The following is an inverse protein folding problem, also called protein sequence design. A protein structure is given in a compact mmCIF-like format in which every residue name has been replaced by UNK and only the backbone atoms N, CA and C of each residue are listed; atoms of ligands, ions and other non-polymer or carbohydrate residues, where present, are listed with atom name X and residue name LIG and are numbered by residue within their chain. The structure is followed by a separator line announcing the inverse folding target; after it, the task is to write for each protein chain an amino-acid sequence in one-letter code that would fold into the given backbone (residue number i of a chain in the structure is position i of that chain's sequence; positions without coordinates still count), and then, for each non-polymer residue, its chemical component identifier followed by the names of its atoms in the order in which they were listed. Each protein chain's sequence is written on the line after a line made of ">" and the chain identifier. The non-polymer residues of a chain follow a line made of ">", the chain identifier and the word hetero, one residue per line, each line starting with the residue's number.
data_IF_858915441276
#
_entry.id   IF_858915441276
#
_cell.length_a   1.000
_cell.length_b   1.000
_cell.length_c   1.000
_cell.angle_alpha   90.00
_cell.angle_beta   90.00
_cell.angle_gamma   90.00
#
_symmetry.space_group_name_H-M   'P 1'
#
loop_
_entity.id
_entity.type
_entity.pdbx_description
1 polymer ?
#
# COMPACT_ATOMS: atom_id res chain seq x y z
N UNK A 1 5.55 2.38 29.32
CA UNK A 1 4.32 2.00 29.84
C UNK A 1 3.85 0.78 29.68
N UNK A 2 3.94 -0.74 30.88
CA UNK A 2 4.20 -1.59 30.52
C UNK A 2 3.21 -2.46 30.01
N UNK A 3 3.53 -3.56 28.66
CA UNK A 3 2.57 -3.65 28.34
C UNK A 3 2.06 -4.98 29.15
N UNK A 4 0.69 -5.06 29.28
CA UNK A 4 -0.20 -6.03 30.13
C UNK A 4 -0.54 -6.97 28.96
N UNK A 5 -0.24 -8.16 29.15
CA UNK A 5 -0.17 -9.24 28.87
C UNK A 5 -1.59 -10.36 29.05
N UNK A 6 -2.10 -11.06 28.38
CA UNK A 6 -3.21 -12.51 28.25
C UNK A 6 -2.69 -13.10 28.06
N UNK A 7 -3.16 -14.04 29.08
CA UNK A 7 -3.43 -15.92 28.38
C UNK A 7 -4.02 -15.78 27.36
N UNK A 8 -2.70 -17.12 26.24
CA UNK A 8 -3.37 -17.72 24.97
C UNK A 8 -4.78 -18.25 25.58
N UNK A 9 -6.08 -17.73 24.59
CA UNK A 9 -7.66 -18.76 24.73
C UNK A 9 -7.71 -19.52 23.84
N UNK A 10 -8.14 -20.76 24.14
CA UNK A 10 -8.66 -21.33 22.64
C UNK A 10 -9.19 -20.49 21.40
N UNK A 11 -9.70 -19.53 21.26
CA UNK A 11 -10.04 -18.66 20.41
C UNK A 11 -9.12 -18.33 19.63
N UNK A 12 -7.88 -17.93 20.16
CA UNK A 12 -6.87 -17.81 19.12
C UNK A 12 -5.90 -18.86 18.46
N UNK A 13 -6.57 -19.37 18.80
CA UNK A 13 -6.72 -21.23 17.59
C UNK A 13 -4.80 -21.29 17.70
N UNK A 14 -4.19 -21.92 18.93
CA UNK A 14 -3.12 -22.18 18.97
C UNK A 14 -2.68 -22.98 18.24
N UNK A 15 -2.97 -24.05 17.42
CA UNK A 15 -2.70 -24.89 16.40
C UNK A 15 -2.01 -24.39 14.98
N UNK A 16 -2.49 -22.98 14.74
CA UNK A 16 -2.34 -22.37 13.41
C UNK A 16 -0.63 -21.20 13.81
N UNK A 17 -0.47 -21.02 15.31
CA UNK A 17 0.88 -20.36 15.11
C UNK A 17 2.16 -20.27 14.28
N UNK A 18 2.30 -21.60 14.25
CA UNK A 18 3.72 -22.67 13.60
C UNK A 18 3.68 -22.07 12.06
N UNK A 19 2.47 -21.93 11.32
CA UNK A 19 2.32 -21.68 10.22
C UNK A 19 2.22 -20.69 9.98
N UNK A 20 1.39 -19.66 11.01
CA UNK A 20 1.52 -18.01 11.42
C UNK A 20 3.06 -17.72 11.12
N UNK A 21 3.83 -18.13 12.41
CA UNK A 21 5.08 -17.41 12.62
C UNK A 21 6.15 -17.93 10.79
N UNK A 22 5.68 -19.08 10.60
CA UNK A 22 6.72 -19.14 9.05
C UNK A 22 6.01 -18.33 7.93
N UNK A 23 4.69 -17.92 8.01
CA UNK A 23 4.22 -16.67 7.28
C UNK A 23 5.06 -15.68 7.35
N UNK A 24 5.09 -15.10 8.40
CA UNK A 24 5.93 -13.92 8.73
C UNK A 24 6.94 -13.90 8.48
N UNK A 25 7.79 -15.03 8.50
CA UNK A 25 8.99 -15.42 8.02
C UNK A 25 8.96 -15.16 6.78
N UNK A 26 8.25 -15.48 5.92
CA UNK A 26 8.38 -15.10 4.77
C UNK A 26 8.10 -14.04 3.90
N UNK A 27 6.87 -13.00 4.63
CA UNK A 27 6.72 -11.60 4.42
C UNK A 27 8.00 -10.66 4.23
N UNK A 28 8.89 -11.29 5.76
CA UNK A 28 10.61 -10.82 6.05
C UNK A 28 11.04 -10.21 4.44
N UNK A 29 11.61 -11.89 4.13
CA UNK A 29 12.09 -12.38 2.67
C UNK A 29 11.54 -11.81 1.67
N UNK A 30 10.15 -11.71 1.93
CA UNK A 30 9.26 -11.12 0.67
C UNK A 30 9.70 -9.05 0.37
N UNK A 31 9.72 -8.96 1.68
CA UNK A 31 9.67 -7.41 1.78
C UNK A 31 11.59 -6.93 1.60
N UNK A 32 12.37 -7.70 1.70
CA UNK A 32 13.87 -7.30 1.48
C UNK A 32 14.07 -7.95 0.13
N UNK A 33 13.62 -8.30 -0.48
CA UNK A 33 13.80 -8.54 -1.92
C UNK A 33 13.45 -8.05 -2.93
N UNK A 34 12.22 -7.28 -1.99
CA UNK A 34 11.27 -6.05 -2.93
C UNK A 34 12.07 -4.89 -2.38
N UNK A 35 12.70 -4.69 -1.50
CA UNK A 35 13.31 -3.35 -0.53
C UNK A 35 14.45 -3.17 -1.82
N UNK A 36 15.34 -3.74 -1.56
CA UNK A 36 16.31 -3.88 -2.65
C UNK A 36 16.64 -2.96 -3.94
N UNK A 37 15.77 -3.51 -5.01
CA UNK A 37 15.74 -2.71 -5.87
C UNK A 37 14.72 -1.67 -5.95
N UNK A 38 14.02 -1.05 -5.58
CA UNK A 38 13.36 0.01 -4.84
C UNK A 38 14.26 1.29 -4.49
N UNK A 39 15.28 0.74 -3.48
CA UNK A 39 16.60 1.20 -2.68
C UNK A 39 17.70 1.70 -4.10
N UNK A 40 17.86 0.46 -5.07
CA UNK A 40 18.89 1.34 -6.01
C UNK A 40 18.12 1.66 -6.89
N UNK A 41 17.08 1.79 -7.96
CA UNK A 41 16.02 2.93 -8.57
C UNK A 41 16.20 4.38 -8.01
N UNK A 42 15.43 4.87 -6.87
CA UNK A 42 15.63 5.29 -6.01
C UNK A 42 17.01 5.90 -5.82
N UNK A 43 18.20 5.65 -5.81
CA UNK A 43 19.34 5.64 -5.49
C UNK A 43 19.70 6.48 -7.13
N UNK A 44 19.87 5.96 -8.02
CA UNK A 44 20.02 6.28 -9.16
C UNK A 44 19.61 7.03 -10.13
N UNK A 45 18.23 7.45 -9.86
CA UNK A 45 17.37 8.51 -9.77
C UNK A 45 17.79 10.01 -9.12
N UNK A 46 17.99 9.59 -8.46
CA UNK A 46 18.39 10.61 -7.14
C UNK A 46 20.06 11.41 -7.68
N UNK A 47 20.58 10.43 -7.82
CA UNK A 47 22.00 10.84 -8.47
C UNK A 47 22.15 11.51 -9.68
N UNK A 48 21.63 11.14 -11.19
CA UNK A 48 21.60 11.96 -11.80
C UNK A 48 20.43 13.04 -12.02
N UNK A 49 21.10 14.65 -11.98
CA UNK A 49 20.48 15.55 -11.75
C UNK A 49 19.41 15.72 -13.30
N UNK A 50 19.34 15.18 -14.48
CA UNK A 50 18.79 15.26 -15.47
C UNK A 50 17.35 14.37 -14.98
N UNK A 51 17.40 13.38 -14.08
CA UNK A 51 16.28 12.67 -13.41
C UNK A 51 15.60 13.24 -12.53
N UNK A 52 15.96 13.57 -11.83
CA UNK A 52 15.28 14.33 -10.60
C UNK A 52 14.10 15.16 -11.40
N UNK A 53 14.07 16.02 -12.09
CA UNK A 53 13.48 16.89 -12.76
C UNK A 53 12.00 16.53 -13.50
N UNK A 54 12.69 15.32 -13.99
CA UNK A 54 11.49 14.82 -15.02
C UNK A 54 11.29 13.55 -14.57
N UNK A 55 11.61 12.90 -13.46
CA UNK A 55 11.03 12.15 -13.13
C UNK A 55 10.46 11.60 -11.49
N UNK A 56 10.11 13.04 -11.05
CA UNK A 56 9.81 13.22 -9.71
C UNK A 56 8.98 12.06 -9.05
N UNK A 57 7.74 12.25 -9.66
CA UNK A 57 6.76 11.31 -9.17
C UNK A 57 7.02 9.50 -8.90
N UNK A 58 8.02 9.38 -10.37
CA UNK A 58 8.75 8.05 -9.94
C UNK A 58 9.77 8.02 -8.50
N UNK A 59 10.87 8.58 -8.84
CA UNK A 59 11.45 8.96 -7.42
C UNK A 59 10.26 8.74 -6.07
N UNK A 60 9.48 8.97 -6.04
CA UNK A 60 8.54 9.31 -5.00
C UNK A 60 7.85 8.06 -4.67
N UNK A 61 7.28 7.35 -5.99
CA UNK A 61 6.70 6.12 -5.54
C UNK A 61 8.13 5.05 -5.12
N UNK A 62 9.05 4.98 -5.60
CA UNK A 62 10.30 3.78 -5.05
C UNK A 62 10.25 4.57 -3.90
N UNK A 63 10.67 5.40 -3.27
CA UNK A 63 10.16 6.10 -1.49
C UNK A 63 9.19 5.18 -1.08
N UNK A 64 7.82 5.38 -1.47
CA UNK A 64 6.75 5.22 -0.94
C UNK A 64 6.95 3.72 -0.50
N UNK A 65 7.59 3.34 -2.11
CA UNK A 65 7.23 1.35 -1.76
C UNK A 65 8.41 0.88 -1.22
N UNK A 66 9.61 1.75 -1.09
CA UNK A 66 10.71 1.50 0.24
C UNK A 66 10.02 1.40 1.31
N UNK A 67 9.05 1.86 1.61
CA UNK A 67 8.53 2.58 3.21
C UNK A 67 7.67 1.52 3.00
N UNK A 68 6.89 0.72 2.40
CA UNK A 68 5.57 0.04 2.10
C UNK A 68 6.56 -1.68 2.49
N UNK A 69 8.01 -1.62 2.09
CA UNK A 69 8.67 -2.72 1.99
C UNK A 69 9.03 -2.95 3.34
N UNK A 70 9.29 -2.06 3.82
CA UNK A 70 9.82 -1.54 5.25
C UNK A 70 8.82 -1.87 6.24
N UNK A 71 7.55 -1.96 5.95
CA UNK A 71 6.64 -2.01 6.68
C UNK A 71 6.77 -3.06 6.89
N UNK A 72 6.52 -4.07 5.77
CA UNK A 72 6.19 -5.87 5.39
C UNK A 72 7.24 -6.47 6.46
N UNK A 73 8.52 -5.89 6.24
CA UNK A 73 9.80 -6.55 7.32
C UNK A 73 9.67 -6.16 8.40
N UNK A 74 9.26 -4.71 9.24
CA UNK A 74 9.34 -4.43 10.64
C UNK A 74 7.69 -4.93 11.18
N UNK A 75 6.68 -5.65 10.51
CA UNK A 75 5.37 -6.15 11.10
C UNK A 75 6.29 -7.43 10.88
N UNK A 76 6.33 -8.24 10.62
CA UNK A 76 6.66 -9.70 10.22
C UNK A 76 7.93 -9.94 11.01
N UNK A 77 8.49 -9.08 11.47
CA UNK A 77 8.91 -9.51 13.01
C UNK A 77 8.52 -8.93 13.95
N UNK A 78 8.03 -8.04 14.07
CA UNK A 78 6.86 -7.97 15.45
C UNK A 78 6.19 -8.72 15.75
N UNK A 79 5.85 -9.37 15.01
CA UNK A 79 4.30 -10.30 14.92
C UNK A 79 5.01 -11.61 14.89
N UNK A 80 6.15 -12.31 14.43
CA UNK A 80 6.89 -13.21 14.85
C UNK A 80 7.38 -13.48 15.74
N UNK A 81 7.41 -12.11 16.85
CA UNK A 81 8.02 -12.25 18.29
C UNK A 81 6.61 -12.35 18.63
N UNK A 82 5.55 -11.84 18.65
CA UNK A 82 4.02 -11.71 19.27
C UNK A 82 3.86 -13.41 19.28
N UNK A 83 4.09 -14.40 18.40
CA UNK A 83 3.42 -15.56 18.53
C UNK A 83 4.56 -16.42 18.49
N UNK A 84 5.85 -16.37 18.64
CA UNK A 84 6.81 -16.90 19.17
C UNK A 84 6.28 -16.85 21.13
N UNK A 85 6.53 -15.66 21.83
CA UNK A 85 5.87 -15.90 23.29
C UNK A 85 4.61 -16.20 23.27
N UNK A 86 3.59 -16.12 22.26
CA UNK A 86 2.55 -17.06 22.43
C UNK A 86 2.26 -18.72 22.87
N UNK A 87 3.45 -19.04 21.98
CA UNK A 87 3.60 -20.39 21.86
C UNK A 87 4.94 -20.43 23.07
N UNK A 88 5.89 -20.01 23.30
CA UNK A 88 6.51 -20.56 24.76
C UNK A 88 6.56 -20.21 26.15
N UNK A 89 5.35 -18.98 25.92
CA UNK A 89 4.92 -18.46 27.06
C UNK A 89 3.31 -18.39 27.68
N UNK A 90 2.57 -18.88 26.26
CA UNK A 90 1.20 -18.89 26.64
C UNK A 90 0.66 -17.27 26.65
N UNK A 91 1.37 -16.55 26.80
CA UNK A 91 0.87 -15.16 26.37
C UNK A 91 1.11 -14.32 25.44
N UNK A 92 0.09 -13.41 25.43
CA UNK A 92 -0.42 -12.17 24.56
C UNK A 92 -0.34 -10.84 24.36
N UNK A 93 0.52 -9.73 24.27
CA UNK A 93 -0.48 -8.22 24.41
C UNK A 93 -1.31 -7.67 24.80
N UNK A 94 -1.86 -7.32 25.68
CA UNK A 94 -2.88 -6.36 25.39
C UNK A 94 -2.93 -5.36 24.93
N UNK A 95 -3.40 -4.80 23.82
CA UNK A 95 -3.32 -3.75 23.38
C UNK A 95 -4.53 -2.65 22.80
N UNK A 96 -4.37 -1.60 22.73
CA UNK A 96 -5.99 -0.77 22.42
C UNK A 96 -5.42 -0.20 21.03
N UNK A 97 -6.38 0.49 20.43
CA UNK A 97 -6.43 1.36 19.30
C UNK A 97 -5.24 2.17 18.55
N UNK A 98 -5.45 2.85 20.29
CA UNK A 98 -4.28 3.71 19.93
C UNK A 98 -2.60 3.72 19.96
N UNK A 99 -2.30 2.70 20.81
CA UNK A 99 -0.76 1.80 21.06
C UNK A 99 -0.43 1.16 19.51
N UNK A 100 -1.74 0.17 19.41
CA UNK A 100 -2.01 -0.35 18.01
C UNK A 100 -1.47 0.82 16.85
N UNK A 101 -2.15 1.77 16.67
CA UNK A 101 -2.31 2.88 15.41
C UNK A 101 -0.48 3.34 15.99
N UNK A 102 0.23 3.46 16.79
CA UNK A 102 1.30 4.09 17.27
C UNK A 102 2.54 3.25 16.77
N UNK A 103 2.20 2.07 16.33
CA UNK A 103 2.98 0.80 15.82
C UNK A 103 4.26 1.25 15.28
N UNK A 104 4.84 1.02 14.45
CA UNK A 104 6.16 1.89 13.50
C UNK A 104 5.84 0.99 12.01
N UNK A 105 5.38 0.00 12.44
CA UNK A 105 4.63 -1.09 10.98
C UNK A 105 3.25 -0.28 10.15
N UNK A 106 2.48 0.07 11.04
CA UNK A 106 1.38 0.43 11.24
C UNK A 106 1.40 2.07 10.43
N UNK A 107 2.28 2.65 11.01
CA UNK A 107 2.39 4.15 10.33
C UNK A 107 3.09 3.95 9.22
N UNK A 108 3.96 3.19 9.50
CA UNK A 108 4.27 3.03 7.86
C UNK A 108 3.99 2.52 6.77
N UNK A 109 3.13 1.49 6.92
CA UNK A 109 2.25 0.47 5.97
C UNK A 109 0.70 1.41 5.68
N UNK A 110 -0.05 2.50 6.30
CA UNK A 110 -0.90 3.71 6.32
C UNK A 110 -0.16 4.56 5.14
N UNK A 111 0.91 5.05 5.28
CA UNK A 111 1.81 5.88 4.43
C UNK A 111 1.80 4.84 3.11
N UNK A 112 2.56 4.15 3.06
CA UNK A 112 2.81 3.03 1.87
C UNK A 112 1.56 2.59 1.18
N UNK A 113 0.52 2.32 1.91
CA UNK A 113 -0.86 1.81 1.22
C UNK A 113 -1.75 3.07 0.48
N UNK A 114 -1.57 4.16 1.57
CA UNK A 114 -2.28 5.10 0.81
C UNK A 114 -1.45 5.62 -0.03
N UNK A 115 -0.12 6.35 -0.06
CA UNK A 115 0.81 7.12 -1.31
C UNK A 115 0.45 6.34 -2.53
N UNK A 116 1.31 4.54 -1.84
CA UNK A 116 1.27 4.09 -3.33
C UNK A 116 0.49 4.14 -4.90
N UNK A 117 -0.92 3.95 -4.25
CA UNK A 117 -1.68 3.86 -5.17
C UNK A 117 -2.23 4.83 -5.95
N UNK A 118 -2.01 6.04 -5.00
CA UNK A 118 -2.10 7.41 -5.51
C UNK A 118 -1.30 8.05 -6.71
N UNK A 119 0.30 7.65 -6.24
CA UNK A 119 1.10 7.78 -6.98
C UNK A 119 1.19 7.37 -8.64
N UNK A 120 0.73 6.08 -8.24
CA UNK A 120 0.58 5.10 -9.74
C UNK A 120 -0.49 5.80 -10.24
N UNK A 121 -1.70 6.28 -10.20
CA UNK A 121 -2.67 7.30 -11.06
C UNK A 121 -2.48 8.20 -11.25
N UNK A 122 -1.96 8.85 -10.68
CA UNK A 122 -1.09 10.14 -11.06
C UNK A 122 -0.19 10.27 -11.79
N UNK A 123 0.82 9.35 -12.13
CA UNK A 123 1.84 8.84 -13.29
C UNK A 123 1.17 8.71 -13.84
N UNK A 124 0.13 7.79 -14.18
CA UNK A 124 -0.72 7.25 -15.02
C UNK A 124 -1.57 8.51 -16.12
N UNK A 125 -1.96 9.05 -15.21
CA UNK A 125 -2.88 10.80 -15.97
C UNK A 125 -1.67 11.80 -16.29
N UNK A 126 0.00 11.49 -15.43
CA UNK A 126 0.77 12.61 -16.09
C UNK A 126 0.93 11.81 -17.56
N UNK A 127 0.83 10.71 -17.72
CA UNK A 127 1.69 10.05 -18.69
C UNK A 127 0.63 10.12 -20.27
N UNK A 128 -0.83 9.73 -19.94
CA UNK A 128 -2.16 10.13 -21.01
C UNK A 128 -2.19 11.40 -21.16
N UNK A 129 -1.92 12.36 -19.91
CA UNK A 129 -2.01 13.88 -20.38
C UNK A 129 -0.69 14.51 -21.60
N UNK A 130 0.38 13.68 -21.31
CA UNK A 130 1.51 13.83 -22.53
C UNK A 130 1.49 13.67 -23.70
N UNK A 131 0.14 12.08 -24.02
CA UNK A 131 0.27 11.46 -25.07
C UNK A 131 -1.32 12.33 -25.77
N UNK A 132 -2.04 12.73 -25.37
CA UNK A 132 -3.17 13.34 -25.79
C UNK A 132 -3.05 14.68 -26.02
N UNK A 133 -2.24 15.24 -25.41
CA UNK A 133 -2.42 17.53 -25.02
C UNK A 133 -0.79 17.62 -25.20
N UNK A 134 0.17 16.70 -26.28
CA UNK A 134 1.50 17.66 -26.63
C UNK A 134 1.44 18.35 -26.51
N UNK A 135 1.04 19.59 -26.81
CA UNK A 135 1.74 21.23 -26.92
C UNK A 135 1.58 21.48 -25.74
N UNK A 136 0.02 21.31 -25.02
CA UNK A 136 0.00 21.52 -23.43
C UNK A 136 1.19 21.34 -22.39
N UNK A 137 1.28 19.80 -23.05
CA UNK A 137 2.23 18.96 -21.79
C UNK A 137 3.52 19.72 -21.93
N UNK A 138 3.75 20.26 -23.02
CA UNK A 138 5.23 20.90 -23.30
C UNK A 138 5.34 22.28 -22.28
N UNK A 139 4.50 23.13 -22.42
CA UNK A 139 4.32 24.60 -21.50
C UNK A 139 4.50 24.47 -20.60
N UNK A 140 3.74 23.31 -19.73
CA UNK A 140 2.96 23.35 -17.98
C UNK A 140 4.31 22.12 -17.90
N UNK A 141 5.06 21.97 -18.73
CA UNK A 141 5.87 20.39 -18.17
C UNK A 141 6.89 20.83 -16.59
N UNK A 142 7.19 22.34 -16.66
CA UNK A 142 7.69 22.60 -15.62
C UNK A 142 7.05 22.34 -13.65
N UNK A 143 5.74 22.72 -14.13
CA UNK A 143 5.56 23.03 -12.98
C UNK A 143 3.99 21.74 -13.04
N UNK A 144 3.66 20.80 -13.48
CA UNK A 144 2.94 19.95 -13.55
C UNK A 144 3.29 18.69 -12.89
N UNK A 145 4.60 18.30 -12.64
CA UNK A 145 4.93 17.63 -11.87
C UNK A 145 5.13 17.90 -10.15
N UNK A 146 5.33 18.75 -9.91
CA UNK A 146 5.46 19.53 -8.28
C UNK A 146 4.13 19.52 -7.89
N UNK A 147 3.32 19.88 -9.11
CA UNK A 147 1.76 19.83 -8.63
C UNK A 147 1.06 19.10 -8.26
N UNK A 148 1.01 18.09 -8.97
CA UNK A 148 0.48 16.78 -9.05
C UNK A 148 1.35 16.03 -8.04
N UNK A 149 2.29 16.16 -7.48
CA UNK A 149 3.14 15.63 -6.09
C UNK A 149 2.32 16.28 -4.83
N UNK A 150 2.38 17.93 -4.46
CA UNK A 150 1.90 18.53 -4.12
C UNK A 150 0.00 17.96 -3.75
N UNK A 151 -0.60 17.20 -4.46
CA UNK A 151 -2.03 17.40 -4.91
C UNK A 151 -2.28 15.81 -3.69
N UNK A 152 -0.80 14.85 -4.00
CA UNK A 152 -1.04 13.67 -3.76
C UNK A 152 -0.32 13.60 -2.20
N UNK A 153 0.41 14.10 -2.06
CA UNK A 153 0.76 14.87 -1.11
C UNK A 153 -0.51 15.13 0.61
N UNK A 154 -0.77 16.39 -0.27
CA UNK A 154 -2.39 17.04 0.63
C UNK A 154 -3.24 15.95 0.54
N UNK A 155 -3.64 15.09 -0.29
CA UNK A 155 -4.31 13.92 0.03
C UNK A 155 -4.03 12.44 0.73
N UNK A 156 -2.63 12.29 0.78
CA UNK A 156 -2.17 11.40 2.09
C UNK A 156 -2.18 11.79 2.98
N UNK A 157 -1.71 13.14 3.49
CA UNK A 157 -2.06 13.65 4.77
C UNK A 157 -3.25 14.21 5.37
N UNK A 158 -4.34 14.13 4.47
CA UNK A 158 -5.62 14.30 4.94
C UNK A 158 -5.98 12.71 5.77
N UNK A 159 -5.46 11.58 4.70
CA UNK A 159 -6.31 10.37 5.16
C UNK A 159 -5.53 10.42 6.54
N UNK A 160 -4.39 10.11 6.48
CA UNK A 160 -3.14 9.89 7.50
C UNK A 160 -3.67 10.75 9.00
N UNK A 161 -3.88 11.98 8.56
CA UNK A 161 -4.41 12.53 9.70
C UNK A 161 -6.06 12.07 10.09
N UNK A 162 -6.71 11.95 9.34
CA UNK A 162 -8.23 11.58 9.75
C UNK A 162 -7.80 10.17 10.45
N UNK A 163 -7.35 9.14 10.03
CA UNK A 163 -6.68 7.43 10.83
C UNK A 163 -6.42 8.15 12.00
N UNK A 164 -5.44 9.19 11.99
CA UNK A 164 -5.22 9.24 13.72
C UNK A 164 -5.86 10.06 14.83
N UNK A 165 -6.46 11.09 13.81
CA UNK A 165 -8.13 11.40 14.93
C UNK A 165 -8.99 10.21 15.53
N UNK A 166 -9.15 8.98 14.41
CA UNK A 166 -10.35 7.71 14.34
C UNK A 166 -9.45 7.06 15.60
N UNK A 167 -8.26 7.08 15.44
CA UNK A 167 -7.29 5.87 16.31
C UNK A 167 -7.79 6.52 17.95
N UNK A 168 -7.05 7.89 18.14
CA UNK A 168 -7.29 8.56 19.36
C UNK A 168 -9.06 8.69 19.75
N UNK A 169 -9.57 8.91 18.88
CA UNK A 169 -11.44 8.73 19.62
C UNK A 169 -11.82 7.51 20.12
N UNK A 170 -10.85 6.30 19.86
CA UNK A 170 -11.20 4.43 20.10
C UNK A 170 -9.96 4.17 21.41
N UNK A 171 -9.42 5.10 22.01
CA UNK A 171 -8.68 5.06 22.62
C UNK A 171 -8.92 4.00 24.03
N UNK A 172 -8.24 3.33 24.72
CA UNK A 172 -8.87 2.59 25.97
C UNK A 172 -10.08 1.45 25.47
N UNK A 173 -10.27 1.34 24.42
CA UNK A 173 -10.80 0.22 23.83
C UNK A 173 -10.09 -1.03 23.63
N UNK A 174 -9.93 -2.02 24.06
CA UNK A 174 -9.16 -3.69 24.00
C UNK A 174 -9.29 -3.81 22.55
N UNK A 175 -8.42 -3.90 21.57
CA UNK A 175 -8.65 -4.50 20.29
C UNK A 175 -8.15 -6.33 20.39
N UNK A 176 -8.36 -6.64 19.64
CA UNK A 176 -7.71 -8.42 18.86
C UNK A 176 -6.51 -8.48 19.16
N UNK A 177 -6.32 -9.89 19.51
CA UNK A 177 -4.60 -10.38 20.05
C UNK A 177 -3.60 -9.62 19.08
N UNK A 178 -3.92 -9.55 17.73
CA UNK A 178 -2.89 -9.03 16.86
C UNK A 178 -3.28 -7.69 16.29
N UNK A 179 -2.31 -6.54 16.23
CA UNK A 179 -2.80 -5.10 15.45
C UNK A 179 -3.12 -5.37 14.18
N UNK A 180 -3.98 -4.59 13.78
CA UNK A 180 -4.50 -4.86 12.26
C UNK A 180 -4.61 -3.32 11.54
N UNK A 181 -5.11 -3.11 10.29
CA UNK A 181 -5.65 -1.60 9.98
C UNK A 181 -7.13 -1.53 10.48
N UNK A 182 -7.68 -2.52 10.34
CA UNK A 182 -9.24 -2.30 11.04
C UNK A 182 -9.55 -1.94 12.71
N UNK A 183 -8.46 -2.94 13.26
CA UNK A 183 -8.33 -2.94 14.66
C UNK A 183 -7.53 -1.15 15.25
N UNK A 184 -6.85 -1.04 14.28
CA UNK A 184 -6.01 0.35 14.76
C UNK A 184 -7.03 2.00 14.58
N UNK A 185 -7.56 1.60 13.48
CA UNK A 185 -8.26 2.79 12.68
C UNK A 185 -9.85 2.78 12.46
N UNK A 186 -10.34 1.69 13.00
CA UNK A 186 -11.43 1.08 13.11
C UNK A 186 -12.43 0.63 11.45
N UNK A 187 -13.53 -0.22 11.45
CA UNK A 187 -13.54 -1.10 10.09
C UNK A 187 -14.03 -0.25 9.27
N UNK A 188 -14.65 0.63 9.36
CA UNK A 188 -15.12 1.84 7.86
C UNK A 188 -13.61 2.32 7.38
N UNK A 189 -12.59 2.32 8.07
CA UNK A 189 -11.77 3.14 7.79
C UNK A 189 -10.94 2.70 7.31
N UNK A 190 -10.48 1.11 8.07
CA UNK A 190 -9.41 0.03 7.39
C UNK A 190 -10.53 0.13 5.95
N UNK A 191 -11.34 -0.38 5.65
CA UNK A 191 -11.99 -0.92 4.23
C UNK A 191 -12.15 0.13 3.69
N UNK A 192 -12.21 1.07 3.58
CA UNK A 192 -12.14 2.41 2.91
C UNK A 192 -10.50 2.52 2.31
N UNK A 193 -9.45 2.26 3.08
CA UNK A 193 -8.03 2.11 2.36
C UNK A 193 -7.95 0.81 1.63
N UNK A 194 -8.65 -0.57 1.93
CA UNK A 194 -8.81 -1.26 0.97
C UNK A 194 -9.16 -1.28 -0.43
N UNK A 195 -10.48 -0.49 -0.07
CA UNK A 195 -11.29 0.36 -1.74
C UNK A 195 -9.94 1.62 -2.54
N UNK A 196 -9.73 2.18 -1.43
CA UNK A 196 -8.53 3.17 -2.40
C UNK A 196 -7.38 2.14 -3.00
N UNK A 197 -6.89 1.02 -2.48
CA UNK A 197 -5.72 0.44 -2.96
C UNK A 197 -6.24 -0.64 -4.06
N UNK A 198 -6.93 -1.08 -3.94
CA UNK A 198 -7.81 -1.65 -5.31
C UNK A 198 -8.17 -1.03 -6.20
N UNK A 199 -9.03 0.11 -6.56
CA UNK A 199 -9.64 0.80 -7.32
C UNK A 199 -7.96 2.18 -7.94
N UNK A 200 -7.54 2.36 -6.63
CA UNK A 200 -6.29 3.19 -7.16
C UNK A 200 -5.51 2.56 -8.39
N UNK A 201 -5.36 1.04 -8.08
CA UNK A 201 -3.94 0.08 -8.74
C UNK A 201 -5.04 -0.10 -10.45
N UNK A 202 -6.16 -0.05 -10.25
CA UNK A 202 -7.64 -0.83 -11.28
C UNK A 202 -7.13 0.54 -11.82
N UNK A 203 -7.63 2.03 -11.72
CA UNK A 203 -7.67 3.39 -12.63
C UNK A 203 -6.76 3.12 -13.11
N UNK A 204 -5.23 3.02 -12.27
CA UNK A 204 -3.84 3.35 -13.09
C UNK A 204 -3.88 2.42 -14.25
N UNK A 205 -4.63 1.28 -14.31
CA UNK A 205 -4.15 0.05 -15.44
C UNK A 205 -5.48 0.33 -16.63
N UNK A 206 -6.45 0.60 -16.25
CA UNK A 206 -7.24 1.18 -17.29
C UNK A 206 -6.87 2.23 -17.62
N UNK A 207 -6.26 3.76 -17.34
CA UNK A 207 -6.00 4.95 -17.73
C UNK A 207 -4.45 4.41 -18.66
N UNK A 208 -3.43 3.33 -18.49
CA UNK A 208 -2.34 3.19 -19.31
C UNK A 208 -3.02 2.51 -20.27
N UNK A 209 -4.06 1.53 -20.26
CA UNK A 209 -4.69 0.67 -21.42
C UNK A 209 -5.07 1.58 -22.76
N UNK A 210 -5.90 3.07 -21.80
CA UNK A 210 -6.40 3.62 -22.74
C UNK A 210 -5.32 4.42 -23.31
N UNK A 211 -4.36 4.89 -22.57
CA UNK A 211 -3.23 5.62 -23.29
C UNK A 211 -2.49 4.89 -24.15
N UNK A 212 -2.33 3.40 -23.92
CA UNK A 212 -2.00 2.20 -25.27
C UNK A 212 -2.41 2.68 -26.46
N UNK A 213 -4.15 2.13 -26.12
CA UNK A 213 -4.87 2.95 -27.30
C UNK A 213 -4.94 3.74 -28.25
N UNK A 214 -5.02 5.12 -27.23
CA UNK A 214 -4.83 6.50 -28.25
C UNK A 214 -3.77 6.56 -29.35
N UNK A 215 -2.54 6.20 -28.61
CA UNK A 215 -1.24 6.01 -29.79
C UNK A 215 -1.71 4.61 -30.72
N UNK A 216 -1.70 3.65 -30.61
CA UNK A 216 -1.87 2.82 -31.71
C UNK A 216 -3.11 3.28 -32.51
N UNK A 217 -4.39 3.84 -31.97
CA UNK A 217 -5.10 4.26 -32.82
C UNK A 217 -5.06 5.48 -34.27
N UNK A 218 -4.27 6.46 -32.69
CA UNK A 218 -4.10 7.59 -33.96
C UNK A 218 -2.81 7.40 -35.26
N UNK A 219 -2.45 5.95 -35.16
CA UNK A 219 -1.00 6.21 -35.85
C UNK A 219 -0.09 6.52 -35.72
N UNK A 220 0.26 7.48 -34.44
CA UNK A 220 1.75 8.39 -33.71
C UNK A 220 2.66 7.31 -34.13
N UNK A 221 3.11 7.50 -35.59
CA UNK A 221 4.56 6.98 -35.49
C UNK A 221 5.61 7.24 -34.87
N UNK A 222 4.98 7.45 -33.34
CA UNK A 222 6.60 7.44 -32.21
C UNK A 222 7.15 6.56 -32.51
N UNK A 223 8.65 6.37 -32.65
CA UNK A 223 9.28 5.72 -32.89
C UNK A 223 8.95 3.93 -31.98
N UNK A 224 9.54 2.72 -32.40
CA UNK A 224 8.43 1.76 -32.02
C UNK A 224 8.95 1.54 -30.52
N UNK A 225 10.12 2.39 -29.82
CA UNK A 225 10.70 2.28 -29.00
C UNK A 225 9.98 2.86 -27.34
N UNK A 226 9.08 3.84 -27.72
CA UNK A 226 7.66 4.91 -27.34
C UNK A 226 6.81 3.53 -26.73
N UNK A 227 6.12 2.80 -27.88
CA UNK A 227 5.03 1.90 -27.76
C UNK A 227 5.95 0.85 -26.91
N UNK A 228 6.70 0.23 -27.40
CA UNK A 228 7.44 -0.87 -26.23
C UNK A 228 7.89 -0.12 -24.67
N UNK A 229 8.02 0.77 -24.66
CA UNK A 229 8.13 1.49 -22.81
C UNK A 229 6.60 1.97 -22.45
N UNK A 230 5.16 2.16 -23.52
CA UNK A 230 4.47 2.00 -22.86
C UNK A 230 3.36 0.68 -22.84
N UNK A 231 3.39 -0.17 -23.62
CA UNK A 231 3.37 -1.52 -23.57
C UNK A 231 3.63 -2.44 -22.03
N UNK A 232 5.14 -1.61 -21.46
CA UNK A 232 5.89 -2.26 -20.77
C UNK A 232 5.00 -2.22 -19.38
N UNK A 233 5.25 -0.20 -19.54
CA UNK A 233 4.05 0.49 -18.56
C UNK A 233 2.98 -0.18 -17.95
N UNK A 234 2.29 -0.87 -19.08
CA UNK A 234 0.85 -1.42 -18.62
C UNK A 234 0.93 -2.04 -18.10
N UNK A 235 1.41 -3.44 -18.25
CA UNK A 235 1.97 -4.60 -18.14
C UNK A 235 2.42 -4.81 -16.36
N UNK A 236 3.58 -4.00 -16.12
CA UNK A 236 3.77 -3.34 -14.67
C UNK A 236 2.56 -3.01 -14.29
N UNK A 237 1.79 -2.13 -14.02
CA UNK A 237 1.00 -1.65 -13.57
C UNK A 237 -0.12 -2.84 -13.79
N UNK A 238 -0.50 -3.93 -14.71
CA UNK A 238 -1.28 -5.18 -14.63
C UNK A 238 -0.77 -6.04 -13.64
N UNK A 239 0.33 -6.26 -13.55
CA UNK A 239 1.06 -7.05 -12.40
C UNK A 239 0.91 -6.67 -11.13
N UNK A 240 1.46 -5.74 -10.90
CA UNK A 240 1.19 -4.48 -9.11
C UNK A 240 -0.80 -4.71 -9.32
N UNK A 241 -1.29 -4.19 -9.81
CA UNK A 241 -2.87 -4.68 -9.43
C UNK A 241 -3.22 -5.83 -9.18
N UNK A 242 -2.96 -7.07 -9.90
CA UNK A 242 -2.86 -8.59 -9.48
C UNK A 242 -2.11 -8.67 -8.23
N UNK A 243 -0.96 -8.64 -8.08
CA UNK A 243 -0.49 -8.62 -6.82
C UNK A 243 -0.85 -7.89 -5.41
N UNK A 244 -1.25 -6.89 -5.69
CA UNK A 244 -1.70 -6.02 -4.58
C UNK A 244 -2.95 -6.31 -4.30
N UNK A 245 -3.80 -6.39 -5.37
CA UNK A 245 -5.72 -6.38 -5.20
C UNK A 245 -5.93 -8.07 -4.41
N UNK A 246 -5.54 -9.09 -5.17
CA UNK A 246 -6.09 -10.47 -4.72
C UNK A 246 -5.98 -10.52 -3.35
N UNK A 247 -4.29 -10.15 -2.65
CA UNK A 247 -4.42 -10.58 -0.80
C UNK A 247 -5.38 -9.62 -0.32
N UNK A 248 -5.73 -8.14 -0.69
CA UNK A 248 -6.85 -7.10 -0.12
C UNK A 248 -7.69 -7.50 -0.11
N UNK A 249 -8.35 -8.46 -1.13
CA UNK A 249 -9.48 -8.72 -1.75
C UNK A 249 -10.26 -9.94 -0.98
N UNK A 250 -9.26 -10.70 -0.76
CA UNK A 250 -9.32 -12.01 -0.10
C UNK A 250 -9.41 -11.54 1.71
N UNK A 251 -8.90 -10.05 1.70
CA UNK A 251 -9.08 -10.12 3.63
C UNK A 251 -10.37 -9.61 3.60
N UNK A 252 -10.75 -8.67 2.31
CA UNK A 252 -11.65 -8.02 2.67
C UNK A 252 -12.83 -9.04 2.58
N UNK A 253 -13.16 -10.51 1.96
CA UNK A 253 -14.01 -11.10 1.34
C UNK A 253 -14.12 -12.16 3.38
N UNK A 254 -13.35 -12.69 3.67
CA UNK A 254 -12.90 -13.31 4.82
C UNK A 254 -13.71 -12.26 6.21
N UNK A 255 -13.63 -10.93 6.00
CA UNK A 255 -14.33 -9.92 7.11
C UNK A 255 -15.88 -10.35 7.15
N UNK A 256 -16.14 -9.93 5.61
CA UNK A 256 -17.53 -9.67 5.62
C UNK A 256 -18.06 -11.30 5.72
N UNK A 257 -17.54 -12.10 5.04
CA UNK A 257 -18.41 -13.63 5.23
C UNK A 257 -19.02 -14.10 6.46
N UNK A 258 -18.95 -13.86 7.30
CA UNK A 258 -19.65 -14.31 8.79
C UNK A 258 -20.64 -13.09 8.39
N UNK A 259 -20.75 -11.86 7.70
CA UNK A 259 -21.79 -11.60 7.87
C UNK A 259 -22.79 -11.36 6.70
N UNK A 260 -22.25 -12.01 5.54
CA UNK A 260 -23.30 -12.62 4.52
C UNK A 260 -24.21 -13.92 5.19
N UNK A 261 -23.56 -14.92 5.86
CA UNK A 261 -23.74 -16.16 6.59
C UNK A 261 -25.00 -16.17 7.13
N UNK A 262 -24.90 -14.74 8.04
CA UNK A 262 -25.60 -14.49 8.82
C UNK A 262 -27.10 -13.87 8.17
N UNK A 263 -26.80 -13.23 7.08
CA UNK A 263 -27.85 -12.53 6.33
C UNK A 263 -28.81 -13.58 5.23
N UNK A 264 -28.37 -14.27 5.14
CA UNK A 264 -29.34 -15.38 4.49
C UNK A 264 -29.91 -16.33 5.41
N UNK A 265 -29.80 -15.96 7.11
CA UNK A 265 -31.04 -16.85 8.11
C UNK A 265 -32.06 -16.22 8.69
N UNK A 266 -32.62 -15.13 7.89
CA UNK A 266 -33.88 -14.62 8.31
C UNK A 266 -34.85 -15.06 6.97
#
# INVERSE_FOLDING_TARGET
>A
MAALYRPVVPEDNPGTFSQERLLYIFYQLLGLCALVPNICLFTVLCYYKIYRRDYMLVIMLCFTDSVNCLSIIIMGSTLFEVYDKGIKENLFPVEDSWICAQSAFMCLRLIGNTAGPLFQVVIAIDRFICIRFMFWSQRFSHWRQPFLLAVVFFTCGSIIFVGLLLAYSQRGIPIATVCGRKAAFGQAFGEMIYCLLIFGYLVAVFINIMSYLVVSLNGISGSSSNVHKLKQAAAVSFMSFILISVPNISAILEANLPAVFMADSK
#
